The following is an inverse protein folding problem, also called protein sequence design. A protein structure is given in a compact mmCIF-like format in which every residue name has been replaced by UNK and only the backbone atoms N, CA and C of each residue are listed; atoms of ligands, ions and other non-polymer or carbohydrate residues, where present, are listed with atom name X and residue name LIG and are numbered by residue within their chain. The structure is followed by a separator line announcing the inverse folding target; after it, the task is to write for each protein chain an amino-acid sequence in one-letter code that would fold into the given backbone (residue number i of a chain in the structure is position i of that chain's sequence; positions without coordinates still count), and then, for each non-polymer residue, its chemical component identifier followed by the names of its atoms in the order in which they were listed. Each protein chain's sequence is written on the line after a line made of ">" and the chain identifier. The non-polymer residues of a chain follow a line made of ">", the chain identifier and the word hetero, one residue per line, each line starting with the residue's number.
data_IF_097018411047
#
_entry.id   IF_097018411047
#
_cell.length_a   1.000
_cell.length_b   1.000
_cell.length_c   1.000
_cell.angle_alpha   90.00
_cell.angle_beta   90.00
_cell.angle_gamma   90.00
#
_symmetry.space_group_name_H-M   'P 1'
#
loop_
_entity.id
_entity.type
_entity.pdbx_description
1 polymer ?
#
# COMPACT_ATOMS: atom_id res chain seq x y z
N UNK A 1 11.56 -1.08 5.74
CA UNK A 1 12.09 0.41 5.04
C UNK A 1 11.49 1.08 5.55
N UNK A 2 12.27 2.32 5.74
CA UNK A 2 12.02 3.77 6.59
C UNK A 2 11.54 4.78 5.61
N UNK A 3 9.85 4.62 6.28
CA UNK A 3 9.04 5.56 5.49
C UNK A 3 9.37 7.06 6.28
N UNK A 4 10.41 7.61 6.39
CA UNK A 4 9.96 9.29 6.62
C UNK A 4 9.26 9.67 6.40
N UNK A 5 8.34 10.69 6.46
CA UNK A 5 7.74 11.67 6.34
C UNK A 5 8.56 13.00 6.19
N UNK A 6 8.75 13.57 4.91
CA UNK A 6 9.26 14.63 4.70
C UNK A 6 8.75 15.75 5.27
N UNK A 7 9.05 16.88 5.59
CA UNK A 7 8.46 18.31 6.15
C UNK A 7 7.65 18.89 5.44
N UNK A 8 7.04 18.51 4.21
CA UNK A 8 7.17 19.83 3.22
C UNK A 8 5.30 19.61 2.94
N UNK A 9 5.13 18.48 3.65
CA UNK A 9 3.43 17.54 3.28
C UNK A 9 2.79 17.11 4.53
N UNK A 10 2.08 17.48 4.84
CA UNK A 10 1.21 16.68 6.01
C UNK A 10 0.50 15.38 5.58
N UNK A 11 0.63 14.85 3.93
CA UNK A 11 0.48 14.12 3.76
C UNK A 11 0.79 13.27 2.92
N UNK A 12 1.65 12.06 3.28
CA UNK A 12 2.45 11.57 2.28
C UNK A 12 1.67 10.26 1.37
N UNK A 13 1.97 10.64 0.26
CA UNK A 13 1.32 9.60 -0.80
C UNK A 13 2.15 8.47 -0.81
N UNK A 14 1.66 7.28 -1.19
CA UNK A 14 2.38 5.87 -1.62
C UNK A 14 1.38 5.69 -2.72
N UNK A 15 2.10 4.52 -3.90
CA UNK A 15 1.36 3.95 -4.76
C UNK A 15 2.06 2.36 -4.56
N UNK A 16 1.37 1.38 -4.63
CA UNK A 16 1.48 0.17 -4.87
C UNK A 16 1.02 -0.70 -5.97
N UNK A 17 1.73 -1.39 -7.16
CA UNK A 17 0.99 -1.70 -8.42
C UNK A 17 1.06 -2.76 -8.06
N UNK A 18 0.00 -4.30 -7.84
CA UNK A 18 0.58 -5.50 -7.90
C UNK A 18 -0.44 -6.13 -8.56
N UNK A 19 -0.49 -7.85 -8.78
CA UNK A 19 -1.19 -8.43 -9.05
C UNK A 19 -1.81 -9.30 -7.60
N UNK A 20 -3.21 -9.34 -7.43
CA UNK A 20 -3.35 -10.42 -6.51
C UNK A 20 -4.66 -11.23 -7.02
N UNK A 21 -4.86 -12.32 -6.18
CA UNK A 21 -5.99 -13.42 -5.93
C UNK A 21 -7.16 -12.19 -6.06
N UNK A 22 -8.05 -12.97 -6.79
CA UNK A 22 -9.49 -12.58 -6.50
C UNK A 22 -10.02 -12.13 -5.42
N UNK A 23 -9.84 -13.48 -4.48
CA UNK A 23 -10.13 -13.64 -3.61
C UNK A 23 -10.08 -12.89 -2.08
N UNK A 24 -8.52 -12.71 -2.36
CA UNK A 24 -7.78 -11.34 -1.18
C UNK A 24 -8.59 -10.03 -2.26
N UNK A 25 -8.19 -9.61 -3.03
CA UNK A 25 -9.23 -8.92 -3.42
C UNK A 25 -10.50 -8.49 -3.01
N UNK A 26 -11.43 -9.24 -3.11
CA UNK A 26 -12.69 -9.31 -2.65
C UNK A 26 -12.46 -8.82 -0.87
N UNK A 27 -11.91 -9.94 -0.21
CA UNK A 27 -11.34 -9.47 1.62
C UNK A 27 -11.46 -7.91 0.77
N UNK A 28 -10.46 -6.73 0.90
CA UNK A 28 -9.91 -5.94 0.67
C UNK A 28 -11.07 -5.27 0.49
N UNK A 29 -12.52 -5.42 -0.13
CA UNK A 29 -13.44 -4.75 -0.51
C UNK A 29 -14.86 -4.91 0.13
N UNK A 30 -14.86 -6.11 0.84
CA UNK A 30 -15.49 -5.96 2.45
C UNK A 30 -15.33 -5.54 3.40
N UNK A 31 -14.00 -5.27 3.53
CA UNK A 31 -13.11 -4.15 4.78
C UNK A 31 -12.97 -2.81 4.58
N UNK A 32 -13.56 -2.10 3.52
CA UNK A 32 -13.58 -0.62 3.27
C UNK A 32 -14.07 0.23 4.69
N UNK A 33 -13.64 0.71 4.91
CA UNK A 33 -13.83 1.51 6.00
C UNK A 33 -13.21 0.94 7.82
N UNK A 34 -12.45 -0.26 7.32
CA UNK A 34 -12.10 -1.19 8.46
C UNK A 34 -10.83 -1.00 8.05
N UNK A 35 -9.61 -1.22 10.05
CA UNK A 35 -9.05 -1.55 9.68
C UNK A 35 -8.34 -2.96 9.00
N UNK A 36 -7.53 -2.56 8.32
CA UNK A 36 -6.78 -3.75 7.09
C UNK A 36 -5.25 -4.11 7.36
N UNK A 37 -5.30 -5.20 8.32
CA UNK A 37 -3.98 -5.85 8.62
C UNK A 37 -3.43 -7.05 7.41
N UNK A 38 -2.21 -6.58 6.71
CA UNK A 38 -1.65 -7.40 5.89
C UNK A 38 -0.42 -7.88 6.07
N UNK A 39 -0.31 -9.76 6.15
CA UNK A 39 1.19 -10.03 6.16
C UNK A 39 2.17 -9.97 5.41
N UNK A 40 1.61 -9.34 4.11
CA UNK A 40 3.04 -8.97 3.26
C UNK A 40 3.17 -7.90 2.79
N UNK A 41 4.35 -7.63 2.45
CA UNK A 41 5.09 -6.59 1.66
C UNK A 41 4.36 -6.09 0.30
N UNK A 42 3.96 -5.01 0.19
CA UNK A 42 3.72 -3.63 0.34
C UNK A 42 4.64 -3.15 -0.53
N UNK A 43 5.07 -3.42 -1.79
CA UNK A 43 6.30 -2.43 -2.19
C UNK A 43 6.21 -1.27 -2.99
N UNK A 44 6.09 -0.25 -2.51
CA UNK A 44 4.73 1.04 -2.37
C UNK A 44 6.50 2.13 -2.89
N UNK A 45 6.19 2.84 -4.11
CA UNK A 45 6.84 4.05 -4.49
C UNK A 45 5.94 5.21 -4.17
N UNK A 46 6.86 6.46 -3.91
CA UNK A 46 5.64 7.88 -3.82
C UNK A 46 5.57 8.66 -5.35
N UNK A 47 6.36 7.70 -6.25
CA UNK A 47 5.96 8.18 -8.04
C UNK A 47 5.35 7.30 -8.02
N UNK A 48 4.41 7.65 -9.21
CA UNK A 48 3.26 6.84 -9.83
C UNK A 48 3.87 5.94 -10.63
N UNK A 49 4.23 6.45 -11.61
CA UNK A 49 5.25 6.18 -12.73
C UNK A 49 5.86 4.77 -12.23
N UNK A 50 6.75 4.50 -11.37
CA UNK A 50 7.83 3.24 -11.08
C UNK A 50 6.62 2.71 -10.16
N UNK A 51 5.73 2.83 -9.63
CA UNK A 51 3.95 2.26 -9.26
C UNK A 51 3.52 1.07 -10.15
N UNK A 52 3.54 1.84 -11.49
CA UNK A 52 2.29 1.34 -12.48
C UNK A 52 3.76 0.28 -13.59
N UNK A 53 4.65 0.25 -13.01
CA UNK A 53 5.85 -0.13 -13.45
C UNK A 53 5.32 -1.68 -13.52
N UNK A 54 4.99 -1.95 -12.05
CA UNK A 54 4.79 -3.45 -11.40
C UNK A 54 3.51 -4.26 -12.29
N UNK A 55 2.39 -3.50 -12.94
CA UNK A 55 1.64 -3.83 -13.61
C UNK A 55 1.22 -3.31 -14.81
N UNK A 56 3.02 -2.92 -15.23
CA UNK A 56 2.80 -2.21 -16.84
C UNK A 56 2.31 -3.78 -17.72
N UNK A 57 1.57 -3.97 -18.56
CA UNK A 57 1.24 -5.23 -19.78
C UNK A 57 0.62 -5.91 -18.76
N UNK A 58 -0.22 -5.98 -17.43
CA UNK A 58 -0.65 -6.77 -17.00
C UNK A 58 -2.02 -6.60 -16.77
N UNK A 59 -2.98 -7.68 -17.05
CA UNK A 59 -4.06 -7.72 -17.53
C UNK A 59 -5.23 -8.58 -16.76
N UNK A 60 -6.19 -8.47 -15.91
CA UNK A 60 -6.95 -9.35 -15.02
C UNK A 60 -7.18 -10.82 -15.91
N UNK A 61 -7.51 -11.59 -15.17
CA UNK A 61 -7.47 -13.06 -15.55
C UNK A 61 -8.56 -13.60 -14.48
N UNK A 62 -9.16 -14.47 -14.67
CA UNK A 62 -10.30 -15.17 -13.71
C UNK A 62 -9.82 -15.08 -12.06
N UNK A 63 -8.64 -15.92 -12.06
CA UNK A 63 -8.37 -15.86 -10.97
C UNK A 63 -6.94 -14.94 -10.03
N UNK A 64 -6.66 -13.83 -11.18
CA UNK A 64 -6.17 -12.79 -10.73
C UNK A 64 -6.63 -11.19 -10.84
N UNK A 65 -6.43 -10.31 -9.94
CA UNK A 65 -6.54 -9.02 -10.05
C UNK A 65 -5.64 -8.44 -10.61
N UNK A 66 -5.80 -7.18 -11.43
CA UNK A 66 -4.31 -6.26 -11.24
C UNK A 66 -5.29 -5.09 -10.61
N UNK A 67 -4.28 -4.39 -10.04
CA UNK A 67 -4.58 -3.35 -8.38
C UNK A 67 -3.42 -2.55 -8.49
N UNK A 68 -3.53 -1.37 -8.44
CA UNK A 68 -2.76 0.07 -8.04
C UNK A 68 -3.61 0.66 -6.44
N UNK A 69 -3.04 0.63 -5.68
CA UNK A 69 -3.23 0.57 -4.41
C UNK A 69 -2.77 2.26 -4.49
N UNK A 70 -3.29 3.50 -3.84
CA UNK A 70 -3.02 4.50 -3.64
C UNK A 70 -3.17 4.56 -2.19
N UNK A 71 -2.32 4.50 -0.84
CA UNK A 71 -2.10 5.04 0.23
C UNK A 71 -1.71 6.16 0.65
N UNK A 72 -2.44 6.75 1.11
CA UNK A 72 -2.30 8.57 1.73
C UNK A 72 -2.06 8.30 3.63
N UNK A 73 -1.28 8.72 4.03
CA UNK A 73 -0.56 8.56 5.00
C UNK A 73 -0.69 9.92 6.16
N UNK A 74 -1.55 10.28 6.57
CA UNK A 74 -1.28 11.79 7.40
C UNK A 74 0.07 11.82 8.26
N UNK A 75 0.60 12.09 8.20
CA UNK A 75 1.92 12.60 9.00
C UNK A 75 1.78 13.20 10.04
N UNK A 76 0.55 14.08 10.39
CA UNK A 76 0.74 14.92 11.94
C UNK A 76 -0.40 13.87 12.51
N UNK A 77 -0.89 12.34 11.92
CA UNK A 77 -1.28 11.31 12.84
C UNK A 77 -0.74 10.47 13.53
N UNK A 78 -0.29 11.02 14.48
CA UNK A 78 0.37 9.95 16.09
C UNK A 78 -0.29 8.85 16.34
N UNK A 79 -0.86 8.61 15.99
CA UNK A 79 -2.50 7.44 16.71
C UNK A 79 -1.88 6.56 16.09
N UNK A 80 -1.29 6.12 14.71
CA UNK A 80 -1.16 5.00 14.25
C UNK A 80 0.29 4.51 14.42
N UNK A 81 -0.50 3.25 14.58
CA UNK A 81 0.90 2.17 15.30
C UNK A 81 1.81 1.92 13.69
N UNK A 82 2.99 2.63 14.19
CA UNK A 82 4.27 2.58 13.44
C UNK A 82 4.96 1.28 13.88
N UNK A 83 5.05 0.16 13.32
CA UNK A 83 6.05 -0.59 14.19
C UNK A 83 7.81 -0.11 14.06
N UNK A 84 8.45 0.22 14.73
CA UNK A 84 9.59 0.15 14.87
C UNK A 84 10.36 -1.11 14.59
N UNK A 85 11.07 -1.78 13.80
CA UNK A 85 11.29 -2.68 13.88
C UNK A 85 12.84 -2.93 14.02
N UNK A 86 13.50 -1.19 14.52
CA UNK A 86 14.80 -1.55 14.39
C UNK A 86 14.76 -1.16 15.98
N UNK A 87 13.59 -0.98 16.90
CA UNK A 87 13.08 -1.11 18.29
C UNK A 87 13.00 -2.48 18.59
N UNK A 88 13.16 -3.45 17.81
CA UNK A 88 12.37 -5.28 18.05
C UNK A 88 13.87 -5.89 18.08
N UNK A 89 15.07 -5.29 18.22
CA UNK A 89 16.65 -6.16 18.63
C UNK A 89 16.46 -6.09 19.99
#
# INVERSE_FOLDING_TARGET
>A
MNVKCIPDSDILKLYGGQMMFTNKFNEFKENIGNLISTNDFLSTSRLLTVAMQFILGATDIDELKVVLFKIEVNCQNTRIIFANVDKCS
#
